data_IF_307745753531
#
_entry.id   IF_307745753531
#
_cell.length_a   1.000
_cell.length_b   1.000
_cell.length_c   1.000
_cell.angle_alpha   90.00
_cell.angle_beta   90.00
_cell.angle_gamma   90.00
#
_symmetry.space_group_name_H-M   'P 1'
#
loop_
_entity.id
_entity.type
_entity.pdbx_description
1 polymer ?
#
# COMPACT_ATOMS: atom_id res chain seq x y z
N UNK A 1 51.09 1.45 -7.73
CA UNK A 1 49.85 2.15 -6.67
C UNK A 1 49.13 2.89 -7.66
N UNK A 2 47.59 1.84 -7.92
CA UNK A 2 46.61 2.48 -8.48
C UNK A 2 45.55 3.17 -7.79
N UNK A 3 45.55 3.98 -7.69
CA UNK A 3 44.53 5.31 -7.76
C UNK A 3 42.99 4.43 -7.97
N UNK A 4 42.61 4.20 -6.96
CA UNK A 4 40.93 3.72 -6.78
C UNK A 4 39.91 5.15 -7.35
N UNK A 5 39.50 4.95 -8.28
CA UNK A 5 38.99 6.07 -8.78
C UNK A 5 37.28 6.33 -8.10
N UNK A 6 37.46 6.86 -6.92
CA UNK A 6 35.92 6.93 -6.70
C UNK A 6 34.72 7.38 -7.72
N UNK A 7 34.11 6.56 -8.25
CA UNK A 7 33.15 7.05 -9.01
C UNK A 7 31.98 7.21 -7.81
N UNK A 8 32.31 8.58 -7.72
CA UNK A 8 30.31 9.52 -6.71
C UNK A 8 29.42 8.99 -7.33
N UNK A 9 28.84 8.20 -6.25
CA UNK A 9 27.82 7.45 -6.80
C UNK A 9 26.46 8.88 -6.65
N UNK A 10 25.49 9.28 -7.63
CA UNK A 10 25.22 9.90 -7.86
C UNK A 10 24.26 10.32 -6.46
N UNK A 11 24.10 11.70 -6.16
CA UNK A 11 23.02 12.08 -5.01
C UNK A 11 21.50 11.34 -5.02
N UNK A 12 21.33 10.53 -4.18
CA UNK A 12 20.15 10.22 -3.80
C UNK A 12 19.12 11.08 -4.14
N UNK A 13 18.25 11.03 -5.28
CA UNK A 13 17.26 12.06 -5.34
C UNK A 13 15.56 11.89 -4.18
N UNK A 14 15.06 12.45 -3.89
CA UNK A 14 13.89 12.20 -3.50
C UNK A 14 12.95 12.04 -4.53
N UNK A 15 12.38 10.46 -4.52
CA UNK A 15 11.42 9.77 -4.86
C UNK A 15 10.28 10.55 -5.38
N UNK A 16 10.05 11.47 -4.65
CA UNK A 16 8.60 12.08 -4.68
C UNK A 16 8.52 13.65 -5.64
N UNK A 17 9.57 14.17 -5.36
CA UNK A 17 10.32 15.61 -6.18
C UNK A 17 11.37 16.15 -6.70
N UNK A 18 12.09 14.91 -6.40
CA UNK A 18 13.29 14.95 -7.31
C UNK A 18 14.20 15.82 -6.17
N UNK A 19 14.20 16.42 -5.22
CA UNK A 19 15.04 17.45 -4.54
C UNK A 19 16.16 16.58 -4.08
N UNK A 20 17.15 16.85 -4.26
CA UNK A 20 18.46 16.71 -3.54
C UNK A 20 19.43 16.75 -2.57
N UNK A 21 18.44 17.51 -1.65
CA UNK A 21 18.52 18.04 0.10
C UNK A 21 17.69 17.04 0.62
N UNK A 22 18.53 15.76 1.29
CA UNK A 22 17.93 15.15 2.34
C UNK A 22 19.06 14.94 3.34
N UNK A 23 18.07 14.46 4.43
CA UNK A 23 18.85 13.80 5.58
C UNK A 23 18.32 12.42 6.38
N UNK A 24 19.30 11.93 6.37
CA UNK A 24 18.81 10.62 7.36
C UNK A 24 17.87 10.49 8.36
N UNK A 25 17.18 9.92 8.87
CA UNK A 25 16.66 10.30 9.90
C UNK A 25 16.43 8.63 10.67
N UNK A 26 16.13 7.65 10.27
CA UNK A 26 16.33 6.20 10.69
C UNK A 26 17.24 5.14 9.79
N UNK A 27 17.73 3.96 10.46
CA UNK A 27 18.89 3.24 9.69
C UNK A 27 18.12 2.08 10.19
N UNK A 28 17.74 1.08 8.74
CA UNK A 28 17.16 -0.57 9.22
C UNK A 28 18.08 -1.47 8.51
N UNK A 29 19.08 -2.55 8.67
CA UNK A 29 19.71 -3.08 8.05
C UNK A 29 20.83 -2.82 7.46
N UNK A 30 21.27 -1.63 7.29
CA UNK A 30 22.18 -0.95 6.82
C UNK A 30 21.47 -0.33 5.86
N UNK A 31 20.37 0.46 5.67
CA UNK A 31 19.47 1.00 4.53
C UNK A 31 19.12 2.18 5.30
N UNK A 32 19.73 3.38 4.95
CA UNK A 32 19.25 5.01 5.52
C UNK A 32 17.85 5.14 4.77
N UNK A 33 16.99 5.27 6.10
CA UNK A 33 15.79 6.04 5.74
C UNK A 33 15.51 7.37 5.85
N UNK A 34 15.04 8.33 4.85
CA UNK A 34 15.85 9.46 4.45
C UNK A 34 14.54 10.64 4.25
N UNK A 35 14.82 11.93 4.79
CA UNK A 35 13.52 12.78 4.75
C UNK A 35 14.32 13.91 3.76
N UNK A 36 13.54 13.64 2.45
CA UNK A 36 13.30 14.95 1.93
C UNK A 36 13.35 16.47 2.26
N UNK A 37 14.30 17.87 2.63
CA UNK A 37 14.10 18.60 2.90
C UNK A 37 13.22 20.03 2.47
N UNK A 38 12.98 19.40 0.91
CA UNK A 38 12.15 20.87 0.26
C UNK A 38 10.47 19.77 0.22
N UNK A 39 9.90 18.81 0.37
CA UNK A 39 9.16 18.33 0.32
C UNK A 39 8.36 17.33 1.85
N UNK A 40 9.59 16.73 2.56
CA UNK A 40 9.13 16.37 3.62
C UNK A 40 8.62 14.98 3.47
N UNK A 41 9.11 14.55 2.21
CA UNK A 41 8.67 12.88 1.90
C UNK A 41 9.81 12.21 2.63
N UNK A 42 9.36 11.20 3.18
CA UNK A 42 10.00 10.17 3.68
C UNK A 42 10.79 8.81 2.91
N UNK A 43 11.26 8.68 2.37
CA UNK A 43 12.26 7.72 1.33
C UNK A 43 13.12 6.87 1.88
N UNK A 44 13.27 5.25 1.30
CA UNK A 44 14.59 4.84 1.43
C UNK A 44 15.46 4.98 0.59
N UNK A 45 17.00 5.31 0.64
CA UNK A 45 17.99 4.96 0.78
C UNK A 45 18.46 3.84 -0.97
N UNK A 46 17.67 3.07 -0.29
CA UNK A 46 17.58 1.68 -1.69
C UNK A 46 17.03 2.22 -2.77
N UNK A 47 17.27 2.10 -3.57
CA UNK A 47 17.25 2.79 -5.24
C UNK A 47 16.34 1.51 -6.06
N UNK A 48 16.85 0.60 -5.80
CA UNK A 48 16.72 -1.02 -6.49
C UNK A 48 15.39 -1.33 -6.40
N UNK A 49 14.49 -1.36 -7.42
CA UNK A 49 13.77 -2.28 -7.48
C UNK A 49 13.88 -3.57 -7.76
N UNK A 50 14.26 -4.74 -7.09
CA UNK A 50 14.80 -6.07 -7.92
C UNK A 50 13.71 -7.29 -7.62
N UNK A 51 12.64 -7.03 -6.95
CA UNK A 51 11.72 -7.78 -6.34
C UNK A 51 10.31 -8.30 -6.89
N UNK A 52 9.99 -7.59 -7.63
CA UNK A 52 8.47 -7.54 -8.27
C UNK A 52 8.23 -9.31 -9.34
N UNK A 53 9.20 -9.43 -10.17
CA UNK A 53 9.57 -10.90 -10.65
C UNK A 53 9.36 -12.29 -9.99
N UNK A 54 10.06 -12.12 -8.71
CA UNK A 54 10.11 -13.29 -7.91
C UNK A 54 9.63 -13.24 -6.77
N UNK A 55 9.01 -12.21 -6.06
CA UNK A 55 8.15 -12.11 -4.91
C UNK A 55 7.46 -12.98 -4.80
N UNK A 56 6.91 -13.88 -5.67
CA UNK A 56 6.06 -14.61 -5.16
C UNK A 56 6.63 -15.78 -5.71
N UNK A 57 6.70 -16.57 -4.81
CA UNK A 57 7.79 -18.31 -5.16
C UNK A 57 6.34 -18.56 -6.24
N UNK A 58 7.20 -20.01 -6.80
CA UNK A 58 6.47 -20.66 -7.41
C UNK A 58 5.43 -21.64 -7.10
N UNK A 59 5.90 -21.94 -5.66
CA UNK A 59 4.40 -22.16 -4.48
C UNK A 59 4.00 -21.19 -3.46
N UNK A 60 2.44 -20.85 -3.32
CA UNK A 60 2.52 -20.30 -2.38
C UNK A 60 2.24 -21.33 -0.82
N UNK A 61 3.01 -20.29 -0.08
CA UNK A 61 3.00 -20.72 1.52
C UNK A 61 1.38 -20.98 2.38
N UNK A 62 1.26 -21.96 2.76
CA UNK A 62 0.57 -21.96 3.80
C UNK A 62 -0.01 -20.56 4.70
N UNK A 63 1.24 -20.25 4.90
CA UNK A 63 1.31 -18.41 5.79
C UNK A 63 1.00 -17.68 5.14
N UNK A 64 1.29 -17.32 3.74
CA UNK A 64 0.27 -16.27 3.07
C UNK A 64 -1.24 -16.79 2.64
N UNK A 65 -1.48 -17.66 2.18
CA UNK A 65 -2.74 -17.69 2.58
C UNK A 65 -3.81 -17.31 3.72
N UNK A 66 -2.81 -17.35 4.92
CA UNK A 66 -3.27 -17.54 6.27
C UNK A 66 -3.59 -15.82 6.52
N UNK A 67 -2.23 -15.09 6.17
CA UNK A 67 -2.54 -14.11 5.69
C UNK A 67 -2.66 -12.45 5.35
N UNK A 68 -3.01 -13.10 3.91
CA UNK A 68 -3.63 -12.26 2.68
C UNK A 68 -5.57 -12.86 2.31
N UNK A 69 -5.72 -13.67 3.37
CA UNK A 69 -6.71 -13.55 3.30
C UNK A 69 -7.65 -13.63 5.23
N UNK A 70 -7.12 -14.91 5.78
CA UNK A 70 -7.88 -14.68 7.25
C UNK A 70 -7.39 -13.58 8.16
N UNK A 71 -6.07 -13.26 8.24
CA UNK A 71 -5.78 -11.39 8.41
C UNK A 71 -6.53 -10.44 8.08
N UNK A 72 -6.94 -10.41 7.27
CA UNK A 72 -7.12 -9.17 6.44
C UNK A 72 -8.75 -9.15 6.23
N UNK A 73 -9.53 -10.23 6.22
CA UNK A 73 -11.15 -10.57 6.49
C UNK A 73 -11.96 -9.38 6.67
N UNK A 74 -11.54 -8.85 8.15
CA UNK A 74 -12.60 -7.70 8.71
C UNK A 74 -12.29 -6.77 7.82
N UNK A 75 -11.15 -6.18 7.59
CA UNK A 75 -10.61 -4.87 6.91
C UNK A 75 -11.73 -4.65 5.55
N UNK A 76 -11.53 -6.40 4.77
CA UNK A 76 -12.14 -6.05 3.55
C UNK A 76 -13.79 -6.43 3.35
N UNK A 77 -14.26 -6.66 4.65
CA UNK A 77 -15.74 -6.51 5.08
C UNK A 77 -15.77 -4.90 5.56
N UNK A 78 -15.26 -4.38 5.91
CA UNK A 78 -15.64 -2.92 6.25
C UNK A 78 -15.55 -2.19 4.83
N UNK A 79 -14.60 -2.34 3.62
CA UNK A 79 -14.43 -2.19 2.68
C UNK A 79 -15.47 -2.16 1.67
N UNK A 80 -15.85 -3.56 1.45
CA UNK A 80 -17.47 -3.79 1.00
C UNK A 80 -18.58 -3.30 1.25
N UNK A 81 -18.87 -3.13 2.66
CA UNK A 81 -20.31 -2.91 3.19
C UNK A 81 -19.76 -0.98 3.36
N UNK A 82 -18.96 -0.44 2.69
CA UNK A 82 -18.69 1.31 2.62
C UNK A 82 -18.98 1.33 1.37
N UNK A 83 -18.23 0.74 0.29
CA UNK A 83 -17.85 1.20 -1.07
C UNK A 83 -18.70 0.09 -1.74
N UNK A 84 -19.54 -1.12 -1.58
CA UNK A 84 -19.75 -1.91 -2.33
C UNK A 84 -21.74 -2.68 -2.61
N UNK A 85 -21.70 -2.19 -0.95
CA UNK A 85 -23.03 -2.44 -0.75
C UNK A 85 -24.08 -1.33 -1.30
N UNK A 86 -25.30 -2.20 -2.09
CA UNK A 86 -26.13 -1.16 -2.72
C UNK A 86 -25.51 -0.73 -3.92
N UNK A 87 -24.01 -0.35 -4.27
CA UNK A 87 -24.07 -0.12 -5.44
C UNK A 87 -23.84 -1.22 -6.39
N UNK A 88 -23.48 -1.28 -7.63
CA UNK A 88 -22.70 -2.10 -8.79
C UNK A 88 -21.60 -1.01 -9.86
N UNK A 89 -20.93 -1.81 -10.20
CA UNK A 89 -19.91 -1.21 -11.59
C UNK A 89 -18.83 -2.38 -11.49
N UNK A 90 -18.18 -1.51 -12.06
CA UNK A 90 -16.46 -2.60 -12.47
C UNK A 90 -15.69 -2.12 -11.20
N UNK A 91 -14.62 -2.89 -10.97
CA UNK A 91 -13.76 -2.94 -9.87
C UNK A 91 -12.19 -3.46 -10.40
N UNK A 92 -11.03 -2.41 -10.04
CA UNK A 92 -10.23 -3.52 -11.07
C UNK A 92 -8.71 -3.21 -9.60
N UNK A 93 -8.41 -3.76 -9.51
CA UNK A 93 -7.56 -4.34 -7.75
C UNK A 93 -6.27 -4.17 -8.55
N UNK A 94 -5.21 -2.95 -8.40
CA UNK A 94 -3.73 -2.81 -9.25
C UNK A 94 -2.90 -3.64 -8.15
N UNK A 95 -2.11 -4.64 -8.42
CA UNK A 95 -1.19 -5.39 -8.05
C UNK A 95 -1.76 -6.39 -6.87
N UNK A 96 -3.18 -7.53 -7.76
CA UNK A 96 -4.04 -8.12 -6.80
C UNK A 96 -3.38 -9.48 -5.82
N UNK A 97 -1.86 -9.48 -6.26
CA UNK A 97 -1.15 -10.40 -5.95
C UNK A 97 -1.99 -11.43 -6.02
N UNK A 98 -1.95 -12.89 -5.13
CA UNK A 98 -2.90 -14.02 -5.30
C UNK A 98 -4.38 -14.02 -5.40
N UNK A 99 -4.30 -12.87 -5.43
CA UNK A 99 -6.29 -13.03 -5.74
C UNK A 99 -6.98 -12.58 -4.71
N UNK A 100 -6.92 -12.97 -3.38
CA UNK A 100 -7.85 -13.25 -2.15
C UNK A 100 -8.34 -12.13 -2.14
N UNK A 101 -8.29 -10.23 -1.98
CA UNK A 101 -9.09 -10.09 -1.94
C UNK A 101 -10.62 -9.87 -3.26
N UNK A 102 -10.57 -9.99 -4.67
CA UNK A 102 -10.91 -9.87 -5.54
C UNK A 102 -11.82 -11.76 -5.24
N UNK A 103 -11.61 -12.60 -5.01
CA UNK A 103 -12.29 -14.03 -4.19
C UNK A 103 -13.05 -13.56 -3.39
N UNK A 104 -12.67 -12.84 -2.38
CA UNK A 104 -14.02 -12.26 -1.18
C UNK A 104 -14.89 -11.28 -1.69
N UNK A 105 -14.78 -10.69 -3.05
CA UNK A 105 -15.34 -9.71 -3.49
C UNK A 105 -16.33 -10.38 -4.82
N UNK A 106 -16.16 -11.51 -4.69
CA UNK A 106 -16.90 -12.72 -5.69
C UNK A 106 -18.30 -12.73 -4.68
N UNK A 107 -18.86 -12.74 -3.92
CA UNK A 107 -19.90 -12.42 -3.31
C UNK A 107 -20.63 -11.00 -3.58
N UNK A 108 -20.05 -10.25 -3.92
CA UNK A 108 -20.88 -9.14 -4.39
C UNK A 108 -20.71 -8.72 -6.00
N UNK A 109 -22.27 -9.88 -6.43
CA UNK A 109 -22.34 -10.19 -8.03
C UNK A 109 -22.87 -8.79 -8.59
N UNK A 110 -23.12 -7.61 -8.39
CA UNK A 110 -23.56 -6.29 -8.58
C UNK A 110 -22.00 -5.90 -8.98
N UNK A 111 -20.93 -5.99 -9.18
CA UNK A 111 -20.13 -6.28 -9.22
C UNK A 111 -19.23 -6.46 -10.40
N UNK A 112 -18.19 -6.23 -11.26
CA UNK A 112 -17.64 -6.94 -12.11
C UNK A 112 -15.80 -6.35 -11.78
N UNK A 113 -15.69 -7.98 -11.28
CA UNK A 113 -13.90 -7.49 -10.57
C UNK A 113 -13.25 -8.09 -11.79
N UNK A 114 -12.38 -7.42 -11.70
CA UNK A 114 -10.60 -7.22 -12.28
C UNK A 114 -9.65 -6.99 -11.81
N UNK A 115 -8.56 -7.83 -12.31
CA UNK A 115 -7.34 -7.47 -11.12
C UNK A 115 -5.45 -7.35 -12.70
N UNK A 116 -4.93 -6.57 -12.17
CA UNK A 116 -3.64 -6.62 -12.63
C UNK A 116 -2.77 -7.04 -11.56
N UNK A 117 -1.64 -7.67 -11.87
CA UNK A 117 -0.55 -8.02 -10.90
C UNK A 117 0.66 -8.52 -11.81
N UNK A 118 1.92 -8.32 -11.54
CA UNK A 118 3.58 -8.34 -12.04
C UNK A 118 3.68 -9.46 -12.04
N UNK A 119 3.59 -10.30 -11.03
CA UNK A 119 4.49 -11.75 -11.28
C UNK A 119 3.22 -12.98 -11.80
N UNK A 120 3.91 -13.52 -12.82
CA UNK A 120 3.05 -14.71 -13.32
C UNK A 120 2.91 -16.19 -12.32
N UNK A 121 3.43 -15.63 -11.51
CA UNK A 121 3.21 -16.93 -10.25
C UNK A 121 2.22 -16.46 -9.82
N UNK A 122 1.84 -15.50 -9.40
CA UNK A 122 0.45 -15.14 -8.86
C UNK A 122 -0.76 -14.91 -9.91
N UNK A 123 -0.40 -14.53 -10.64
CA UNK A 123 -1.55 -14.51 -12.17
C UNK A 123 -2.22 -15.94 -11.84
N UNK A 124 -0.75 -17.00 -12.09
CA UNK A 124 -1.75 -18.32 -12.41
C UNK A 124 -2.11 -18.59 -11.01
N UNK A 125 -1.73 -18.40 -9.63
CA UNK A 125 -2.60 -18.99 -8.40
C UNK A 125 -3.99 -18.39 -8.69
N UNK A 126 -4.39 -17.11 -8.81
CA UNK A 126 -5.33 -16.60 -9.19
C UNK A 126 -6.18 -16.64 -10.43
N UNK A 127 -6.03 -17.03 -11.37
CA UNK A 127 -6.70 -18.02 -12.35
C UNK A 127 -6.69 -19.29 -12.04
N UNK A 128 -5.75 -20.30 -11.76
CA UNK A 128 -6.19 -21.39 -11.73
C UNK A 128 -6.49 -21.99 -10.12
N UNK A 129 -6.17 -21.27 -9.28
CA UNK A 129 -6.45 -22.17 -7.79
C UNK A 129 -7.86 -21.02 -7.16
N UNK A 130 -8.24 -19.67 -7.66
CA UNK A 130 -9.14 -18.92 -7.21
C UNK A 130 -10.15 -18.78 -8.18
N UNK A 131 -9.86 -19.48 -9.49
CA UNK A 131 -11.11 -19.09 -10.71
C UNK A 131 -11.47 -17.55 -10.81
N UNK A 132 -10.35 -16.60 -10.84
CA UNK A 132 -10.35 -15.32 -11.19
C UNK A 132 -10.22 -15.23 -12.90
N UNK A 133 -10.43 -15.01 -13.78
CA UNK A 133 -10.23 -14.91 -14.84
C UNK A 133 -9.73 -13.75 -15.55
N UNK A 134 -10.59 -13.00 -14.74
CA UNK A 134 -10.40 -11.54 -15.08
C UNK A 134 -8.98 -10.96 -14.78
N UNK A 135 -8.06 -11.70 -14.27
CA UNK A 135 -6.39 -11.24 -13.49
C UNK A 135 -5.67 -11.24 -14.44
N UNK A 136 -4.86 -9.82 -14.86
CA UNK A 136 -4.39 -9.59 -16.35
C UNK A 136 -2.84 -9.88 -15.80
N UNK A 137 -2.22 -10.11 -16.07
CA UNK A 137 -0.69 -10.00 -16.13
C UNK A 137 0.18 -9.56 -17.01
N UNK A 138 0.42 -8.22 -15.84
CA UNK A 138 2.01 -7.10 -16.68
C UNK A 138 2.62 -5.94 -15.52
N UNK A 139 3.10 -5.03 -15.90
CA UNK A 139 3.48 -4.01 -15.58
C UNK A 139 2.16 -3.10 -15.42
N UNK A 140 1.80 -2.83 -13.82
CA UNK A 140 0.76 -1.90 -14.03
C UNK A 140 0.48 -0.65 -14.34
N UNK A 141 1.44 -0.03 -13.85
CA UNK A 141 1.36 1.26 -15.57
C UNK A 141 0.94 0.77 -16.71
N UNK A 142 0.95 -0.19 -17.23
CA UNK A 142 1.45 -0.27 -18.95
C UNK A 142 -0.10 -1.03 -19.37
N UNK A 143 -0.89 -1.78 -18.18
CA UNK A 143 -1.84 -2.64 -18.81
C UNK A 143 -2.73 -2.49 -19.42
N UNK A 144 -3.06 -2.78 -20.64
CA UNK A 144 -3.90 -2.52 -21.87
C UNK A 144 -5.47 -2.87 -21.21
N UNK A 145 -6.21 -1.61 -20.86
CA UNK A 145 -7.34 -1.49 -20.39
C UNK A 145 -8.19 -0.43 -20.92
N UNK A 146 -9.73 -0.64 -21.01
CA UNK A 146 -10.18 0.45 -21.48
C UNK A 146 -10.24 1.63 -20.53
N UNK A 147 -10.04 2.70 -21.03
CA UNK A 147 -9.90 3.70 -20.34
C UNK A 147 -11.25 4.29 -20.14
N UNK A 148 -11.53 5.22 -18.66
CA UNK A 148 -12.85 5.54 -17.95
C UNK A 148 -13.76 4.48 -18.22
N UNK A 149 -13.90 3.67 -17.99
CA UNK A 149 -14.64 2.27 -17.62
C UNK A 149 -14.55 1.38 -16.27
N UNK A 150 -13.84 2.63 -15.26
CA UNK A 150 -13.90 1.56 -13.95
C UNK A 150 -14.39 2.71 -13.03
N UNK A 151 -15.44 2.35 -12.23
CA UNK A 151 -15.81 3.04 -11.09
C UNK A 151 -14.82 2.89 -9.64
N UNK A 152 -14.37 2.03 -9.26
CA UNK A 152 -13.36 1.91 -8.56
C UNK A 152 -11.94 1.20 -8.61
N UNK A 153 -10.69 1.88 -8.33
CA UNK A 153 -9.97 1.13 -8.31
C UNK A 153 -9.33 0.84 -6.88
N UNK A 154 -8.30 -0.11 -6.67
CA UNK A 154 -7.75 -0.31 -5.49
C UNK A 154 -6.70 -0.52 -5.34
N UNK A 155 -5.98 0.04 -4.57
CA UNK A 155 -4.38 -0.54 -4.39
C UNK A 155 -3.94 -0.72 -3.35
N UNK A 156 -3.58 -1.87 -2.88
CA UNK A 156 -3.12 -2.20 -1.56
C UNK A 156 -1.88 -3.09 -1.05
N UNK A 157 -0.96 -1.80 -0.13
CA UNK A 157 -0.03 -2.33 -0.20
C UNK A 157 0.73 -2.22 -1.01
N UNK A 158 0.96 -1.67 -2.20
CA UNK A 158 1.23 -1.47 -3.52
C UNK A 158 2.26 -0.29 -3.68
N UNK A 159 1.84 0.90 -3.93
CA UNK A 159 2.29 1.89 -3.94
C UNK A 159 3.45 3.05 -3.23
N UNK A 160 3.82 2.00 -2.01
CA UNK A 160 5.08 2.13 -1.65
C UNK A 160 6.09 1.43 -1.96
N UNK A 161 5.71 0.19 -2.78
CA UNK A 161 6.98 -0.46 -3.43
C UNK A 161 7.10 0.11 -4.77
N UNK A 162 6.50 0.94 -5.08
CA UNK A 162 6.72 1.39 -6.88
C UNK A 162 7.69 2.49 -6.97
N UNK A 163 8.83 2.43 -7.59
CA UNK A 163 9.63 3.03 -7.53
C UNK A 163 9.26 4.97 -8.47
N UNK A 164 8.46 4.30 -9.17
CA UNK A 164 8.08 5.78 -9.72
C UNK A 164 6.51 5.78 -9.50
N UNK A 165 5.66 6.49 -8.46
CA UNK A 165 4.61 5.90 -8.12
C UNK A 165 3.63 6.90 -9.11
N UNK A 166 3.95 8.09 -10.12
CA UNK A 166 3.37 8.91 -11.15
C UNK A 166 3.07 8.66 -12.09
N UNK A 167 3.26 7.69 -12.89
CA UNK A 167 2.69 6.92 -13.96
C UNK A 167 1.95 6.09 -13.32
N UNK A 168 1.86 5.14 -12.85
CA UNK A 168 0.92 4.14 -12.39
C UNK A 168 -0.73 4.88 -11.50
N UNK A 169 -0.34 6.07 -10.71
CA UNK A 169 -1.57 7.00 -10.49
C UNK A 169 -1.99 7.96 -11.50
N UNK A 170 -1.21 8.25 -12.92
CA UNK A 170 -1.69 8.62 -13.70
C UNK A 170 -2.37 7.84 -14.52
N UNK A 171 -2.08 6.49 -14.81
CA UNK A 171 -3.04 5.53 -15.70
C UNK A 171 -4.04 4.46 -14.72
N UNK A 172 -4.02 4.45 -13.56
CA UNK A 172 -5.52 4.50 -12.46
C UNK A 172 -6.37 6.07 -13.06
N UNK A 173 -5.93 7.05 -13.11
CA UNK A 173 -7.02 8.25 -13.22
C UNK A 173 -7.38 8.48 -14.50
N UNK A 174 -6.63 7.77 -15.29
CA UNK A 174 -7.01 7.84 -17.01
C UNK A 174 -8.08 6.50 -17.03
N UNK A 175 -8.11 5.18 -16.14
CA UNK A 175 -9.06 4.20 -16.06
C UNK A 175 -10.26 4.24 -15.76
N UNK A 176 -10.30 5.11 -14.80
CA UNK A 176 -11.22 5.36 -14.29
C UNK A 176 -12.35 6.54 -14.62
N UNK A 177 -13.60 5.82 -14.40
CA UNK A 177 -14.61 6.99 -14.98
C UNK A 177 -14.83 8.45 -14.53
N UNK A 178 -15.23 9.50 -15.06
CA UNK A 178 -15.84 10.86 -14.74
C UNK A 178 -16.64 10.13 -12.78
N UNK A 179 -16.36 10.91 -11.80
CA UNK A 179 -16.76 10.21 -10.62
C UNK A 179 -16.81 9.22 -9.99
N UNK A 180 -15.56 8.48 -10.61
CA UNK A 180 -14.78 7.12 -10.25
C UNK A 180 -13.92 7.79 -8.94
N UNK A 181 -13.39 6.27 -8.43
CA UNK A 181 -12.56 6.93 -6.85
C UNK A 181 -11.34 5.66 -7.12
N UNK A 182 -10.39 6.14 -6.55
CA UNK A 182 -9.48 5.26 -6.09
C UNK A 182 -9.38 5.33 -4.71
N UNK A 183 -8.64 3.93 -4.14
CA UNK A 183 -8.81 3.54 -2.67
C UNK A 183 -7.57 2.83 -2.47
N UNK A 184 -6.45 3.41 -1.75
CA UNK A 184 -5.49 3.33 -1.50
C UNK A 184 -5.15 2.75 0.09
N UNK A 185 -4.49 1.64 0.17
CA UNK A 185 -3.82 1.52 1.51
C UNK A 185 -2.37 1.48 1.54
N UNK A 186 -1.73 2.17 2.91
CA UNK A 186 -0.17 2.16 2.55
C UNK A 186 0.17 2.21 4.03
N UNK A 187 1.39 1.67 4.69
CA UNK A 187 1.66 1.90 6.19
C UNK A 187 1.83 3.74 6.28
N UNK A 188 1.48 3.79 7.74
CA UNK A 188 1.67 5.51 8.18
C UNK A 188 2.94 6.07 8.65
N UNK A 189 3.78 6.16 7.84
CA UNK A 189 5.19 6.87 8.71
C UNK A 189 4.87 7.45 9.92
N UNK A 190 4.26 8.53 9.38
CA UNK A 190 4.03 9.52 11.23
C UNK A 190 3.50 9.04 12.48
N UNK A 191 3.22 7.38 12.20
CA UNK A 191 3.20 6.57 13.60
C UNK A 191 4.21 5.64 13.31
N UNK A 192 4.73 4.92 12.11
CA UNK A 192 5.90 4.00 12.25
C UNK A 192 7.15 3.94 12.85
N UNK A 193 7.26 5.57 11.86
CA UNK A 193 8.76 5.71 12.68
C UNK A 193 8.95 6.65 14.08
N UNK A 194 7.92 6.92 15.06
CA UNK A 194 8.50 7.09 16.23
C UNK A 194 7.76 5.72 16.90
N UNK A 195 7.42 5.10 16.74
CA UNK A 195 7.14 3.83 17.44
C UNK A 195 8.21 2.98 17.03
N UNK A 196 9.29 3.03 15.77
CA UNK A 196 10.42 2.44 15.75
C UNK A 196 11.79 3.02 16.18
N UNK A 197 11.51 4.61 16.48
CA UNK A 197 12.63 5.35 17.64
C UNK A 197 12.36 4.67 18.89
N UNK A 198 11.29 4.36 19.24
CA UNK A 198 10.86 4.11 20.79
C UNK A 198 11.07 2.75 20.89
N UNK A 199 11.35 1.81 20.13
CA UNK A 199 12.10 0.23 19.88
C UNK A 199 13.02 -0.14 20.02
N UNK A 200 13.93 0.80 19.40
CA UNK A 200 15.39 0.99 19.41
C UNK A 200 15.81 1.94 20.76
N UNK A 201 14.99 2.32 21.47
CA UNK A 201 15.32 3.32 22.71
C UNK A 201 15.31 2.70 23.58
N UNK A 202 14.47 1.22 23.83
CA UNK A 202 14.10 0.35 25.21
C UNK A 202 14.89 -0.92 24.92
N UNK A 203 14.97 -1.49 23.33
CA UNK A 203 15.66 -2.62 23.02
C UNK A 203 17.16 -2.87 22.45
N UNK A 204 17.79 -1.54 22.18
CA UNK A 204 19.03 -1.18 21.98
C UNK A 204 19.61 -0.70 20.30
N UNK A 205 19.91 -0.12 20.06
CA UNK A 205 20.34 0.24 18.69
C UNK A 205 20.17 -0.54 17.44
N UNK A 206 20.31 -1.75 17.99
CA UNK A 206 20.75 -3.09 17.04
C UNK A 206 19.33 -3.85 17.04
N UNK A 207 18.77 -3.26 17.77
CA UNK A 207 17.02 -4.08 17.88
C UNK A 207 16.29 -3.55 16.44
N UNK A 208 16.14 -5.09 15.72
CA UNK A 208 15.25 -4.73 14.29
C UNK A 208 13.73 -4.37 14.56
N UNK A 209 13.17 -3.54 14.02
CA UNK A 209 11.98 -3.00 14.11
C UNK A 209 10.86 -4.04 12.58
N UNK A 210 11.93 -4.08 11.66
CA UNK A 210 10.56 -5.28 10.98
C UNK A 210 9.40 -4.29 10.13
N UNK A 211 9.04 -3.45 10.61
CA UNK A 211 7.95 -3.20 9.85
C UNK A 211 8.41 -1.70 9.19
N UNK A 212 9.39 -1.37 9.29
CA UNK A 212 9.81 -0.30 8.21
C UNK A 212 10.09 -0.76 6.84
N UNK A 213 10.97 -1.72 7.07
CA UNK A 213 11.51 -2.47 5.49
C UNK A 213 11.68 -1.49 4.36
N UNK A 214 12.84 -0.97 4.52
CA UNK A 214 13.54 0.08 4.17
C UNK A 214 13.80 -0.73 2.25
N UNK A 215 13.99 -1.70 2.69
CA UNK A 215 14.36 -2.67 1.11
C UNK A 215 13.25 -2.38 0.14
N UNK A 216 12.21 -2.97 0.86
CA UNK A 216 10.63 -3.21 0.24
C UNK A 216 9.87 -2.37 0.17
N UNK A 217 9.81 -1.16 0.98
CA UNK A 217 8.86 0.28 1.14
C UNK A 217 9.93 1.23 0.85
N UNK A 218 9.67 1.31 -0.43
CA UNK A 218 10.90 2.67 -1.08
C UNK A 218 10.11 4.08 -1.13
N UNK A 219 9.09 4.17 -0.56
CA UNK A 219 8.14 5.40 -0.26
C UNK A 219 7.58 4.70 1.43
N UNK A 220 7.41 6.12 2.58
CA UNK A 220 7.00 6.05 3.47
C UNK A 220 6.29 7.13 3.57
N UNK A 221 4.95 6.84 3.11
CA UNK A 221 3.83 8.02 2.96
C UNK A 221 3.71 8.19 4.60
N UNK A 222 3.07 9.92 4.26
CA UNK A 222 2.06 10.65 5.41
C UNK A 222 1.12 11.03 4.64
N UNK A 223 0.45 11.25 5.74
CA UNK A 223 -0.61 11.84 4.90
C UNK A 223 -1.03 12.93 4.37
N UNK A 224 -0.14 13.85 4.41
CA UNK A 224 0.52 15.19 3.55
C UNK A 224 1.20 14.84 2.56
N UNK A 225 2.28 13.45 2.41
CA UNK A 225 2.60 13.39 1.00
C UNK A 225 1.98 12.60 0.37
N UNK A 226 1.03 11.51 0.80
CA UNK A 226 0.37 10.92 -0.13
C UNK A 226 -1.00 11.45 -0.83
N UNK A 227 -1.73 13.01 -0.42
CA UNK A 227 -2.32 13.62 -0.63
C UNK A 227 -1.68 14.52 -2.00
N UNK A 228 -0.40 14.96 -1.50
CA UNK A 228 0.08 15.84 -2.80
C UNK A 228 0.54 15.07 -3.90
N UNK A 229 0.76 13.51 -3.92
CA UNK A 229 1.33 12.45 -5.01
C UNK A 229 -0.46 12.73 -5.42
N UNK A 230 -1.50 12.55 -4.64
CA UNK A 230 -2.75 12.09 -5.84
C UNK A 230 -3.36 13.70 -6.14
N UNK A 231 -3.09 14.45 -5.70
CA UNK A 231 -3.21 15.86 -6.21
C UNK A 231 -2.94 16.12 -7.82
N UNK A 232 -1.22 15.95 -7.65
CA UNK A 232 -0.79 16.21 -8.90
C UNK A 232 -0.73 15.24 -10.24
N UNK A 233 -1.53 14.33 -9.73
CA UNK A 233 -1.92 13.14 -10.47
C UNK A 233 -3.11 13.02 -11.04
N UNK A 234 -4.03 14.07 -10.37
CA UNK A 234 -5.11 14.76 -11.27
C UNK A 234 -6.38 14.47 -10.11
N UNK A 235 -5.87 13.74 -9.23
CA UNK A 235 -7.16 13.90 -8.39
C UNK A 235 -7.56 14.85 -7.66
N UNK A 236 -8.77 15.53 -7.67
CA UNK A 236 -9.45 16.54 -7.29
C UNK A 236 -9.67 16.60 -5.49
N UNK A 237 -10.11 15.89 -4.86
CA UNK A 237 -10.65 15.27 -3.38
C UNK A 237 -9.82 14.14 -3.17
N UNK A 238 -9.10 14.24 -1.47
CA UNK A 238 -8.50 13.09 -0.76
C UNK A 238 -8.95 13.16 0.18
N UNK A 239 -9.80 11.79 0.53
CA UNK A 239 -10.55 11.91 1.76
C UNK A 239 -9.74 11.12 2.64
N UNK A 240 -9.42 10.59 3.81
CA UNK A 240 -9.01 9.68 5.23
C UNK A 240 -10.23 8.72 5.59
N UNK A 241 -10.43 7.57 5.16
CA UNK A 241 -11.26 6.83 6.41
C UNK A 241 -10.57 6.08 6.82
N UNK A 242 -11.42 5.02 7.51
CA UNK A 242 -11.20 4.01 9.00
C UNK A 242 -11.36 2.77 8.57
N UNK A 243 -11.09 1.56 8.20
CA UNK A 243 -11.13 0.32 7.94
C UNK A 243 -10.72 -0.39 9.37
N UNK A 244 -10.95 -1.51 9.78
CA UNK A 244 -10.26 -2.88 10.69
C UNK A 244 -8.84 -3.20 10.33
N UNK A 245 -7.91 -3.17 11.60
CA UNK A 245 -6.40 -3.30 10.82
C UNK A 245 -6.62 -4.84 10.32
N UNK A 246 -5.57 -5.06 10.17
CA UNK A 246 -4.89 -6.15 9.81
C UNK A 246 -5.31 -6.93 11.32
N UNK A 247 -5.74 -8.27 11.37
CA UNK A 247 -5.53 -9.20 12.39
C UNK A 247 -4.55 -9.68 12.39
N UNK A 248 -3.31 -10.02 13.23
CA UNK A 248 -2.16 -10.36 13.79
C UNK A 248 -2.19 -11.69 13.32
N UNK A 249 -2.14 -12.28 12.76
CA UNK A 249 -2.33 -14.25 12.39
C UNK A 249 -1.20 -15.01 12.91
N UNK A 250 0.09 -14.11 13.52
CA UNK A 250 0.81 -14.98 14.37
C UNK A 250 0.17 -15.55 16.02
N UNK A 251 -0.13 -16.53 15.88
CA UNK A 251 -0.89 -17.22 16.94
C UNK A 251 -0.14 -16.56 18.29
N UNK A 252 -0.49 -15.82 18.86
CA UNK A 252 -0.50 -15.67 20.21
C UNK A 252 -1.96 -16.14 20.67
N UNK A 253 -1.53 -17.80 20.90
CA UNK A 253 -3.17 -18.74 21.19
C UNK A 253 -3.58 -17.96 23.07
N UNK A 254 -2.91 -16.96 23.63
CA UNK A 254 -3.17 -16.32 24.47
C UNK A 254 -4.61 -15.18 24.11
N UNK A 255 -5.83 -15.68 24.64
CA UNK A 255 -6.86 -14.81 24.30
C UNK A 255 -7.44 -13.53 25.03
N UNK A 256 -6.57 -13.55 26.22
CA UNK A 256 -6.11 -12.40 27.23
C UNK A 256 -5.51 -11.64 26.13
N UNK A 257 -3.89 -11.64 25.65
CA UNK A 257 -3.41 -10.67 24.75
C UNK A 257 -4.46 -10.30 23.40
N UNK A 258 -4.90 -11.43 22.72
CA UNK A 258 -6.03 -10.82 21.67
C UNK A 258 -6.93 -9.92 22.20
N UNK A 259 -7.77 -10.11 23.41
CA UNK A 259 -8.83 -9.27 23.72
C UNK A 259 -7.94 -7.98 23.87
N UNK A 260 -7.04 -7.41 24.93
CA UNK A 260 -6.35 -6.21 25.09
C UNK A 260 -5.99 -5.71 23.69
N UNK A 261 -5.27 -6.46 22.83
CA UNK A 261 -5.26 -5.78 21.29
C UNK A 261 -6.47 -5.07 20.71
N UNK A 262 -7.41 -6.05 20.49
CA UNK A 262 -8.29 -5.63 19.66
C UNK A 262 -9.34 -4.91 20.50
N UNK A 263 -9.40 -4.52 22.12
CA UNK A 263 -9.60 -3.67 22.76
C UNK A 263 -8.81 -1.92 22.30
N UNK A 264 -7.72 -1.87 21.88
CA UNK A 264 -6.94 -0.93 21.40
C UNK A 264 -7.34 -0.56 20.14
N UNK A 265 -7.47 -1.65 19.28
CA UNK A 265 -8.20 -0.93 18.35
C UNK A 265 -9.35 -0.50 17.93
N UNK A 266 -10.31 -1.04 18.87
CA UNK A 266 -11.33 -0.28 18.76
C UNK A 266 -11.54 1.23 19.39
N UNK A 267 -10.75 1.17 20.58
CA UNK A 267 -10.17 2.46 20.89
C UNK A 267 -9.45 3.62 20.18
N UNK A 268 -8.80 2.95 19.08
CA UNK A 268 -7.79 3.94 18.45
C UNK A 268 -8.66 4.03 17.08
N UNK A 269 -10.11 2.74 16.92
CA UNK A 269 -10.70 3.28 15.73
C UNK A 269 -12.04 4.41 15.95
N UNK A 270 -12.17 4.45 17.50
CA UNK A 270 -13.00 5.59 17.80
C UNK A 270 -12.55 6.98 17.91
N UNK A 271 -11.51 6.73 18.51
CA UNK A 271 -10.42 8.25 18.48
C UNK A 271 -9.80 8.98 17.09
N UNK A 272 -10.00 7.66 15.95
CA UNK A 272 -9.84 8.35 14.53
C UNK A 272 -11.09 8.65 13.91
N UNK A 273 -12.47 8.13 14.23
CA UNK A 273 -13.71 8.26 13.65
C UNK A 273 -14.12 10.00 14.83
N UNK A 274 -13.58 10.32 15.71
CA UNK A 274 -13.84 11.43 16.77
C UNK A 274 -13.23 12.57 15.89
N UNK A 275 -11.38 12.20 15.53
CA UNK A 275 -10.83 13.14 15.14
C UNK A 275 -11.35 13.32 13.64
N UNK A 276 -12.00 13.04 13.01
CA UNK A 276 -12.44 13.29 11.71
C UNK A 276 -11.21 12.81 10.51
N UNK A 277 -10.58 11.64 11.30
CA UNK A 277 -9.10 11.28 10.53
C UNK A 277 -7.81 11.61 10.73
N UNK A 278 -7.57 12.95 11.48
CA UNK A 278 -6.60 13.14 12.01
C UNK A 278 -5.36 12.56 13.34
N UNK A 279 -6.07 11.56 13.40
CA UNK A 279 -5.53 10.31 14.21
C UNK A 279 -5.83 9.36 13.59
N UNK A 280 -4.77 8.85 12.75
CA UNK A 280 -5.07 7.80 11.85
C UNK A 280 -3.59 6.62 12.20
N UNK A 281 -3.98 5.46 12.81
CA UNK A 281 -2.84 4.99 13.54
C UNK A 281 -2.84 3.41 12.61
N UNK A 282 -1.30 3.22 12.25
CA UNK A 282 -0.63 2.67 11.53
C UNK A 282 -0.55 2.47 10.13
N UNK A 283 -2.02 2.26 9.08
CA UNK A 283 -2.02 2.79 7.71
C UNK A 283 -3.14 3.84 7.58
N UNK A 284 -2.79 4.02 6.61
CA UNK A 284 -3.62 5.48 5.76
C UNK A 284 -4.22 4.44 4.49
N UNK A 285 -5.72 4.83 4.73
CA UNK A 285 -6.56 4.25 4.24
C UNK A 285 -6.95 5.73 3.56
N UNK A 286 -7.04 5.37 2.43
CA UNK A 286 -7.13 6.66 1.43
C UNK A 286 -8.42 6.55 0.17
N UNK A 287 -9.15 7.48 0.27
CA UNK A 287 -9.86 7.51 -1.11
C UNK A 287 -10.08 8.70 -2.16
N UNK A 288 -9.34 8.21 -3.42
CA UNK A 288 -9.35 9.81 -4.23
C UNK A 288 -10.45 9.71 -5.18
N UNK A 289 -10.49 11.21 -5.39
CA UNK A 289 -11.36 11.02 -6.24
C UNK A 289 -11.40 11.62 -7.93
N UNK A 290 -11.83 11.26 -9.03
CA UNK A 290 -11.78 11.50 -9.97
C UNK A 290 -13.08 12.50 -9.96
N UNK A 291 -12.99 14.00 -10.58
CA UNK A 291 -14.06 14.64 -10.49
C UNK A 291 -14.41 14.50 -12.11
N UNK A 292 -16.02 14.42 -12.12
CA UNK A 292 -16.70 14.72 -13.44
C UNK A 292 -16.55 16.20 -14.08
N UNK A 293 -15.83 16.15 -14.83
CA UNK A 293 -15.61 17.64 -15.79
C UNK A 293 -17.00 18.14 -16.39
N UNK A 294 -17.20 19.03 -15.73
CA UNK A 294 -18.81 20.00 -15.81
C UNK A 294 -18.56 20.64 -16.83
#
# INVERSE_FOLDING_TARGET
MGEATNQGVAPVQCLLCGGVRQRPIFNEFGIDILQCLECHHVFSSFAANPHYDGFWGEEVADGDHLYWSKARARMHQDFFSRFLVGRSGRLLDMGCGLGFFLKAMALYTSWEAHGCEISPAAVRYAREKLGLPNVICGPLEEVDLPQSSFDLITIWDVIDHVLRPDPLLRHCHALLREGGLCFIRVPNVSIQLPRARLVKLLRGAQASVRYLQPRDHLHHYSMSSIRRLLERNGFSRVDFVHLHPIQSGSGSENGYLRGVKNGWFEAVRALAIVSRGHVNFDNLFVVAHKESQT
#
